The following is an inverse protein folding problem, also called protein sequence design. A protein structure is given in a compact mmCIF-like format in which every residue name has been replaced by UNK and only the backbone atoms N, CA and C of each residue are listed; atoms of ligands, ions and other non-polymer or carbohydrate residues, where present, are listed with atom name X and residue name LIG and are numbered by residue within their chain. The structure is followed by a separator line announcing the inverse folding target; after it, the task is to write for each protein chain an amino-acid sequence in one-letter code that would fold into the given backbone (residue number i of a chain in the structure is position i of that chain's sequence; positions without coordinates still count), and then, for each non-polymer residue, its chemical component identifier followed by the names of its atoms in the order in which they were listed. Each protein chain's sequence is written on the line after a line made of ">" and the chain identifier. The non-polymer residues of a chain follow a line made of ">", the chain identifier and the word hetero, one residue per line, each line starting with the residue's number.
data_IF_309282556004
#
_entry.id   IF_309282556004
#
_cell.length_a   1.000
_cell.length_b   1.000
_cell.length_c   1.000
_cell.angle_alpha   90.00
_cell.angle_beta   90.00
_cell.angle_gamma   90.00
#
_symmetry.space_group_name_H-M   'P 1'
#
loop_
_entity.id
_entity.type
_entity.pdbx_description
1 polymer ?
#
# COMPACT_ATOMS: atom_id res chain seq x y z
N UNK A 1 19.29 2.84 -8.07
CA UNK A 1 17.78 2.18 -7.83
C UNK A 1 17.54 4.03 -7.84
N UNK A 2 16.03 3.81 -8.72
CA UNK A 2 15.13 5.02 -8.77
C UNK A 2 13.99 5.26 -7.48
N UNK A 3 14.18 6.51 -7.61
CA UNK A 3 12.94 6.74 -6.32
C UNK A 3 12.29 7.98 -6.77
N UNK A 4 11.09 8.05 -6.41
CA UNK A 4 10.12 9.50 -6.65
C UNK A 4 10.42 10.49 -5.54
N UNK A 5 10.89 11.29 -5.77
CA UNK A 5 10.42 12.94 -5.17
C UNK A 5 9.22 14.08 -5.34
N UNK A 6 9.53 15.00 -4.35
CA UNK A 6 8.59 15.74 -4.98
C UNK A 6 9.38 17.09 -5.76
N UNK A 7 9.00 17.87 -6.15
CA UNK A 7 10.16 18.57 -7.10
C UNK A 7 10.94 19.99 -6.10
N UNK A 8 10.14 20.12 -5.24
CA UNK A 8 10.27 21.01 -3.50
C UNK A 8 11.61 20.62 -3.36
N UNK A 9 12.00 19.21 -3.11
CA UNK A 9 12.80 18.27 -2.18
C UNK A 9 14.12 18.10 -3.12
N UNK A 10 14.09 18.81 -4.44
CA UNK A 10 15.41 19.15 -5.61
C UNK A 10 16.42 19.96 -4.88
N UNK A 11 16.43 20.66 -4.28
CA UNK A 11 17.27 21.85 -3.75
C UNK A 11 17.68 21.87 -2.48
N UNK A 12 17.36 20.50 -1.60
CA UNK A 12 17.32 20.07 -0.30
C UNK A 12 18.56 19.84 -0.23
N UNK A 13 19.70 19.88 0.52
CA UNK A 13 20.94 19.13 1.16
C UNK A 13 20.98 18.24 0.88
N UNK A 14 19.92 17.33 1.37
CA UNK A 14 19.49 15.56 1.57
C UNK A 14 19.74 14.92 0.37
N UNK A 15 19.02 15.86 -0.55
CA UNK A 15 19.32 15.71 -2.04
C UNK A 15 20.38 14.57 -2.76
N UNK A 16 21.41 15.86 -1.95
CA UNK A 16 22.56 15.20 -2.87
C UNK A 16 23.58 14.27 -1.92
N UNK A 17 22.98 14.12 -0.76
CA UNK A 17 23.32 12.76 0.01
C UNK A 17 22.36 11.71 -0.83
N UNK A 18 20.72 11.69 -1.23
CA UNK A 18 20.34 10.75 -1.70
C UNK A 18 20.71 10.03 -3.41
N UNK A 19 21.22 10.73 -4.02
CA UNK A 19 22.00 11.08 -5.32
C UNK A 19 23.31 10.42 -5.29
N UNK A 20 23.93 10.09 -3.94
CA UNK A 20 25.07 8.85 -4.20
C UNK A 20 24.81 7.56 -3.76
N UNK A 21 23.06 7.39 -3.33
CA UNK A 21 22.65 6.04 -2.67
C UNK A 21 21.26 5.80 -3.79
N UNK A 22 20.31 6.45 -4.73
CA UNK A 22 19.86 6.27 -5.53
C UNK A 22 19.58 7.38 -6.46
N UNK A 23 19.07 7.19 -7.52
CA UNK A 23 18.76 8.51 -8.90
C UNK A 23 17.35 8.66 -8.44
N UNK A 24 17.05 10.13 -8.01
CA UNK A 24 15.63 10.97 -7.66
C UNK A 24 15.50 11.08 -9.05
N UNK A 25 13.75 10.97 -9.61
CA UNK A 25 12.92 11.30 -10.23
C UNK A 25 11.73 12.15 -9.37
N UNK A 26 12.01 13.66 -9.69
CA UNK A 26 11.36 14.65 -8.98
C UNK A 26 9.75 15.17 -9.66
N UNK A 27 9.26 14.92 -9.04
CA UNK A 27 7.36 14.87 -9.64
C UNK A 27 6.79 16.31 -8.45
N UNK A 28 6.03 16.94 -9.68
CA UNK A 28 5.18 17.82 -8.88
C UNK A 28 3.70 17.17 -7.68
N UNK A 29 3.48 17.49 -7.23
CA UNK A 29 2.52 16.76 -6.16
C UNK A 29 1.22 16.36 -7.04
N UNK A 30 0.65 17.10 -7.58
CA UNK A 30 -0.84 16.48 -8.57
C UNK A 30 -0.06 15.30 -9.63
N UNK A 31 1.33 15.08 -9.65
CA UNK A 31 1.82 13.97 -11.30
C UNK A 31 1.60 12.83 -10.16
N UNK A 32 1.86 12.67 -8.40
CA UNK A 32 1.61 11.39 -7.77
C UNK A 32 0.58 10.11 -8.35
N UNK A 33 -0.36 10.95 -8.34
CA UNK A 33 -0.95 9.70 -8.32
C UNK A 33 -1.27 9.02 -9.99
N UNK A 34 -0.67 9.57 -10.44
CA UNK A 34 -0.63 9.24 -12.52
C UNK A 34 0.74 8.60 -12.73
N UNK A 35 1.76 8.93 -12.28
CA UNK A 35 3.26 8.88 -12.71
C UNK A 35 4.11 8.84 -11.21
N UNK A 36 3.75 7.35 -10.82
CA UNK A 36 5.13 6.33 -9.83
C UNK A 36 5.36 5.21 -10.63
N UNK A 37 6.64 5.30 -10.94
CA UNK A 37 7.22 3.82 -11.62
C UNK A 37 7.95 3.28 -10.25
N UNK A 38 7.98 3.80 -9.18
CA UNK A 38 9.49 3.78 -7.93
C UNK A 38 8.49 4.58 -6.84
N UNK A 39 8.93 4.17 -5.86
CA UNK A 39 8.55 4.23 -4.70
C UNK A 39 9.01 5.89 -4.18
N UNK A 40 8.26 6.61 -3.25
CA UNK A 40 8.15 7.70 -3.04
C UNK A 40 9.04 8.08 -1.76
N UNK A 41 9.63 9.25 -1.87
CA UNK A 41 10.63 9.30 -0.70
C UNK A 41 10.42 10.56 -0.30
N UNK A 42 9.56 11.39 0.84
CA UNK A 42 9.74 12.26 1.42
C UNK A 42 10.85 12.48 2.55
N UNK A 43 11.11 14.17 2.75
CA UNK A 43 12.33 14.37 3.72
C UNK A 43 12.84 15.50 3.50
N UNK A 44 13.00 16.22 4.24
CA UNK A 44 13.40 17.60 4.30
C UNK A 44 12.02 18.23 5.18
N UNK A 45 12.07 19.44 4.06
CA UNK A 45 10.96 20.49 4.15
C UNK A 45 9.73 20.26 2.77
N UNK A 46 9.75 19.39 2.84
CA UNK A 46 8.89 18.52 1.38
C UNK A 46 7.49 19.59 1.49
N UNK A 47 6.93 20.03 2.28
CA UNK A 47 5.55 21.11 2.24
C UNK A 47 5.88 21.86 2.89
N UNK A 48 5.68 22.86 2.13
CA UNK A 48 5.84 24.44 2.48
C UNK A 48 5.03 24.87 3.58
N UNK A 49 3.64 24.47 4.32
CA UNK A 49 3.29 24.61 5.50
C UNK A 49 3.56 24.14 6.58
N UNK A 50 4.74 22.87 6.41
CA UNK A 50 5.23 22.15 7.58
C UNK A 50 5.01 20.95 7.73
N UNK A 51 5.33 19.76 8.81
CA UNK A 51 5.51 18.86 8.78
C UNK A 51 3.70 18.08 8.68
N UNK A 52 2.84 18.32 9.56
CA UNK A 52 1.75 18.12 10.14
C UNK A 52 0.85 18.11 9.12
N UNK A 53 1.03 19.26 8.16
CA UNK A 53 0.04 19.85 7.20
C UNK A 53 0.36 18.59 5.90
N UNK A 54 1.70 18.71 5.82
CA UNK A 54 2.02 17.68 4.55
C UNK A 54 1.96 16.53 4.81
N UNK A 55 1.47 15.74 6.15
CA UNK A 55 0.99 14.39 6.03
C UNK A 55 -0.41 14.72 6.30
N UNK A 56 -1.67 15.63 6.52
CA UNK A 56 -2.57 16.07 6.43
C UNK A 56 -3.14 16.26 4.70
N UNK A 57 -2.28 16.06 3.82
CA UNK A 57 -1.98 16.25 2.68
C UNK A 57 -2.32 14.98 1.98
N UNK A 58 -0.74 14.29 2.78
CA UNK A 58 -0.54 12.94 1.92
C UNK A 58 -1.59 11.77 2.47
N UNK A 59 -2.12 12.19 3.78
CA UNK A 59 -2.93 10.80 3.96
C UNK A 59 -4.64 10.62 2.89
N UNK A 60 -4.84 11.51 2.47
CA UNK A 60 -5.70 12.06 1.01
C UNK A 60 -5.86 11.05 -0.05
N UNK A 61 -4.07 10.97 -0.29
CA UNK A 61 -3.63 10.03 -1.78
C UNK A 61 -2.63 9.05 -1.59
N UNK A 62 -1.85 8.65 -0.19
CA UNK A 62 -1.11 7.99 -0.02
C UNK A 62 -0.91 6.38 0.19
N UNK A 63 -2.29 6.13 0.52
CA UNK A 63 -2.95 4.73 0.78
C UNK A 63 -3.50 4.08 -1.02
N UNK A 64 -3.57 4.98 -1.71
CA UNK A 64 -4.36 4.97 -3.19
C UNK A 64 -3.03 4.93 -4.25
N UNK A 65 -1.45 4.81 -3.84
CA UNK A 65 -0.39 5.52 -4.78
C UNK A 65 0.09 4.00 -5.13
N UNK A 66 0.73 3.56 -6.55
CA UNK A 66 1.25 2.21 -7.11
C UNK A 66 2.03 1.84 -6.07
N UNK A 67 3.00 2.84 -5.35
CA UNK A 67 4.45 2.42 -4.87
C UNK A 67 4.38 2.80 -3.30
N UNK A 68 4.83 2.18 -2.37
CA UNK A 68 5.12 3.02 -0.95
C UNK A 68 6.06 3.84 -0.93
N UNK A 69 5.55 4.91 -0.18
CA UNK A 69 5.35 5.76 0.46
C UNK A 69 6.51 6.10 1.44
N UNK A 70 7.99 6.47 1.67
CA UNK A 70 8.44 6.30 2.77
C UNK A 70 8.84 7.76 3.45
N UNK A 71 8.57 8.20 4.61
CA UNK A 71 9.01 9.46 5.18
C UNK A 71 9.85 8.87 6.18
N UNK A 72 11.07 9.94 5.85
CA UNK A 72 12.53 10.13 6.55
C UNK A 72 12.45 11.35 7.53
N UNK A 73 12.85 11.69 8.36
CA UNK A 73 13.43 12.83 9.19
C UNK A 73 13.90 14.10 8.50
N UNK A 74 13.72 15.27 9.05
CA UNK A 74 12.84 15.74 10.17
C UNK A 74 11.43 15.65 10.40
N UNK A 75 11.23 14.68 11.45
CA UNK A 75 10.11 14.83 12.01
C UNK A 75 9.20 16.21 13.29
N UNK A 76 8.22 17.15 13.53
CA UNK A 76 7.69 17.79 14.30
C UNK A 76 7.46 16.76 15.29
N UNK A 77 7.39 16.70 16.48
CA UNK A 77 6.02 16.27 16.96
C UNK A 77 4.53 15.92 17.11
N UNK A 78 4.06 14.97 16.98
CA UNK A 78 2.51 14.89 16.56
C UNK A 78 2.05 13.82 16.88
N UNK A 79 0.43 14.03 16.50
CA UNK A 79 -0.62 12.96 17.07
C UNK A 79 -0.42 12.59 15.63
N UNK A 80 -0.08 11.57 14.79
CA UNK A 80 -0.45 11.00 13.63
C UNK A 80 -1.71 10.44 13.34
N UNK A 81 -2.24 9.86 14.78
CA UNK A 81 -3.81 9.07 14.54
C UNK A 81 -4.44 9.58 13.90
N UNK A 82 -4.68 11.17 14.48
CA UNK A 82 -6.05 11.75 14.36
C UNK A 82 -5.71 12.55 12.35
N UNK A 83 -4.15 12.57 12.18
CA UNK A 83 -3.97 13.05 11.02
C UNK A 83 -4.27 11.78 9.93
N UNK A 84 -3.61 10.87 10.24
CA UNK A 84 -3.68 9.67 9.23
C UNK A 84 -5.16 8.93 9.45
N UNK A 85 -6.10 9.53 10.10
CA UNK A 85 -7.43 8.47 10.61
C UNK A 85 -7.32 7.27 11.13
N UNK A 86 -6.22 7.11 11.54
CA UNK A 86 -5.62 6.01 11.99
C UNK A 86 -7.04 5.73 13.38
N UNK A 87 -7.73 4.44 13.56
CA UNK A 87 -8.32 3.51 14.57
C UNK A 87 -7.40 3.89 15.78
N UNK A 88 -6.20 3.40 16.21
CA UNK A 88 -5.04 3.69 17.08
C UNK A 88 -4.26 4.30 17.23
N UNK A 89 -3.86 4.59 18.57
CA UNK A 89 -2.83 5.19 18.88
C UNK A 89 -1.94 5.20 18.53
N UNK A 90 -0.88 6.53 17.59
CA UNK A 90 0.48 6.31 16.91
C UNK A 90 0.55 7.54 17.19
N UNK A 91 2.13 7.77 18.44
CA UNK A 91 2.74 9.07 18.96
C UNK A 91 4.18 8.82 18.15
N UNK A 92 4.79 9.65 17.73
CA UNK A 92 5.94 10.26 17.63
C UNK A 92 6.51 10.71 18.96
N UNK A 93 7.80 10.33 19.27
CA UNK A 93 8.56 10.95 20.23
C UNK A 93 10.14 11.42 19.88
N UNK A 94 10.45 12.14 20.65
CA UNK A 94 12.18 12.23 20.51
C UNK A 94 12.95 11.16 21.46
N UNK A 95 13.91 10.31 20.28
CA UNK A 95 14.60 9.71 20.70
C UNK A 95 16.46 10.12 20.50
N UNK A 96 17.05 9.31 20.64
CA UNK A 96 18.82 9.69 20.68
C UNK A 96 19.50 8.12 20.92
N UNK A 97 19.41 7.80 19.97
CA UNK A 97 20.14 6.24 19.94
C UNK A 97 21.21 6.07 17.96
N UNK A 98 21.94 5.21 18.38
CA UNK A 98 22.08 5.09 17.20
C UNK A 98 22.55 3.18 17.04
N UNK A 99 22.17 2.77 17.70
CA UNK A 99 21.82 1.35 17.81
C UNK A 99 20.71 0.85 17.42
N UNK A 100 20.33 0.10 16.24
CA UNK A 100 19.36 -0.28 16.31
C UNK A 100 19.15 -1.88 15.30
N UNK A 101 18.16 -2.62 15.79
CA UNK A 101 17.92 -3.78 15.13
C UNK A 101 16.77 -4.04 14.34
N UNK A 102 16.93 -5.06 13.68
CA UNK A 102 15.59 -5.81 13.04
C UNK A 102 14.44 -6.36 14.41
N UNK A 103 13.11 -5.67 13.80
CA UNK A 103 12.18 -6.59 14.34
C UNK A 103 12.07 -7.81 13.79
N UNK A 104 11.70 -9.03 14.02
CA UNK A 104 11.03 -10.46 14.12
C UNK A 104 10.05 -10.32 13.26
N UNK A 105 9.15 -9.19 13.66
CA UNK A 105 7.65 -9.28 12.64
C UNK A 105 7.70 -9.50 11.05
N UNK A 106 7.14 -10.70 10.77
CA UNK A 106 6.94 -10.84 9.51
C UNK A 106 6.09 -9.32 8.07
N UNK A 107 7.22 -8.50 7.99
CA UNK A 107 6.88 -7.59 7.16
C UNK A 107 7.67 -7.97 6.03
N UNK A 108 8.70 -9.39 5.70
CA UNK A 108 9.36 -9.86 5.09
C UNK A 108 10.76 -8.47 4.11
N UNK A 109 11.06 -7.49 5.36
CA UNK A 109 11.92 -6.57 5.66
C UNK A 109 13.66 -7.39 5.89
N UNK A 110 14.21 -7.68 4.82
CA UNK A 110 15.78 -8.54 5.02
C UNK A 110 16.20 -7.69 4.18
N UNK A 111 17.30 -7.22 5.24
CA UNK A 111 18.48 -6.64 4.85
C UNK A 111 19.94 -7.57 4.85
N UNK A 112 19.63 -8.89 5.53
CA UNK A 112 20.31 -9.48 5.36
C UNK A 112 21.25 -9.43 6.75
N UNK A 113 21.18 -8.38 7.53
CA UNK A 113 22.04 -7.91 8.89
C UNK A 113 20.75 -7.16 9.61
N UNK A 114 21.10 -7.91 10.97
CA UNK A 114 20.25 -8.00 11.97
C UNK A 114 20.30 -6.54 12.62
N UNK A 115 21.45 -6.04 12.91
CA UNK A 115 21.91 -5.01 13.89
C UNK A 115 22.21 -3.89 12.82
N UNK A 116 22.61 -2.43 13.57
CA UNK A 116 22.97 -1.54 12.61
C UNK A 116 23.22 -0.30 13.54
N UNK A 117 24.47 0.55 13.10
CA UNK A 117 24.86 1.55 13.94
C UNK A 117 24.23 2.66 13.35
N UNK A 118 23.30 3.44 13.22
CA UNK A 118 22.68 4.18 12.70
C UNK A 118 21.65 5.64 13.97
N UNK A 119 22.14 6.72 13.35
CA UNK A 119 21.28 7.55 14.49
C UNK A 119 19.77 7.76 13.84
N UNK A 120 19.22 7.72 15.16
CA UNK A 120 17.75 7.83 14.62
C UNK A 120 17.69 9.03 16.03
N UNK A 121 16.64 9.57 15.54
CA UNK A 121 16.17 10.90 16.92
C UNK A 121 14.32 11.59 17.13
N UNK A 122 13.76 9.74 16.12
CA UNK A 122 12.64 9.74 16.47
C UNK A 122 12.14 8.05 16.86
N UNK A 123 11.52 7.69 17.87
CA UNK A 123 10.62 6.61 18.14
C UNK A 123 9.36 6.60 17.75
N UNK A 124 8.72 5.75 17.30
CA UNK A 124 7.38 5.72 17.80
C UNK A 124 6.34 4.92 18.92
N UNK A 125 5.40 5.49 19.36
CA UNK A 125 4.56 5.01 20.29
C UNK A 125 2.77 4.92 20.12
N UNK A 126 2.99 3.42 20.41
CA UNK A 126 0.98 2.84 20.16
C UNK A 126 1.05 1.96 19.32
N UNK A 127 0.22 1.39 19.42
CA UNK A 127 -0.06 -0.34 18.60
C UNK A 127 -0.26 -0.28 16.99
N UNK A 128 0.12 1.04 16.51
CA UNK A 128 0.09 1.68 15.31
C UNK A 128 1.28 1.23 14.08
N UNK A 129 0.73 0.45 13.12
CA UNK A 129 1.77 -0.09 12.23
C UNK A 129 2.23 -1.48 12.85
N UNK A 130 2.79 -1.74 11.54
CA UNK A 130 3.98 -3.23 12.16
C UNK A 130 5.47 -2.27 12.03
N UNK A 131 6.51 -2.99 13.17
CA UNK A 131 7.86 -2.81 13.56
C UNK A 131 8.44 -3.24 12.81
N UNK A 132 9.53 -2.48 11.79
CA UNK A 132 10.58 -3.09 11.42
C UNK A 132 11.68 -2.69 11.70
N UNK A 133 11.86 -2.37 12.71
CA UNK A 133 13.23 -1.63 13.33
C UNK A 133 12.83 -1.04 14.66
N UNK A 134 13.61 -1.76 15.96
CA UNK A 134 13.93 -0.98 17.19
C UNK A 134 14.77 -0.44 17.26
N UNK A 135 14.92 0.39 18.63
CA UNK A 135 16.35 0.78 19.17
C UNK A 135 16.37 -0.69 19.96
N UNK A 136 17.93 -0.57 20.40
CA UNK A 136 18.03 -2.03 20.69
C UNK A 136 18.23 -1.68 22.36
N UNK A 137 17.91 -0.96 23.15
CA UNK A 137 18.28 -0.85 24.32
C UNK A 137 17.00 -0.65 25.35
N UNK A 138 15.92 -0.02 24.31
CA UNK A 138 14.70 0.46 25.29
C UNK A 138 13.53 -0.18 24.15
N UNK A 139 13.61 -1.25 23.20
CA UNK A 139 13.23 -1.57 22.35
C UNK A 139 12.33 -1.03 21.39
N UNK A 140 12.14 0.67 21.39
CA UNK A 140 11.66 1.62 20.97
C UNK A 140 11.24 1.51 19.27
N UNK A 141 10.38 1.20 18.40
CA UNK A 141 10.20 1.47 17.15
C UNK A 141 10.81 2.57 16.39
N UNK A 142 11.48 2.47 15.93
CA UNK A 142 12.40 3.99 14.83
C UNK A 142 11.93 3.55 13.54
N UNK A 143 11.35 2.12 12.82
CA UNK A 143 10.61 2.52 11.76
C UNK A 143 9.21 1.42 11.57
N UNK A 144 8.24 2.14 11.55
CA UNK A 144 6.83 1.52 11.38
C UNK A 144 6.70 1.52 9.86
N UNK A 145 5.81 0.31 9.42
CA UNK A 145 4.64 -0.12 8.42
C UNK A 145 3.80 -0.10 8.60
N UNK A 146 2.70 1.38 8.41
CA UNK A 146 1.40 1.39 8.78
C UNK A 146 0.72 0.86 6.73
N UNK A 147 0.11 0.04 7.32
CA UNK A 147 -0.51 -0.24 6.33
C UNK A 147 -2.56 -0.69 6.70
N UNK A 148 -3.24 0.43 6.41
CA UNK A 148 -4.20 0.74 6.33
C UNK A 148 -5.23 -1.20 6.42
N UNK A 149 -6.10 -1.52 6.87
CA UNK A 149 -6.81 -2.39 6.49
C UNK A 149 -7.50 -1.96 5.01
N UNK A 150 -7.43 -2.87 3.78
CA UNK A 150 -8.31 -2.71 2.65
C UNK A 150 -7.17 -1.60 2.41
N UNK A 151 -6.00 -1.29 2.09
CA UNK A 151 -5.18 0.00 1.13
C UNK A 151 -4.40 -0.83 0.60
N UNK A 152 -4.08 -0.53 -0.93
CA UNK A 152 -3.10 -1.38 -1.72
C UNK A 152 -1.77 -1.35 -1.01
N UNK A 153 -1.45 0.33 -0.37
CA UNK A 153 0.11 0.57 -0.82
C UNK A 153 0.39 0.81 0.80
N UNK A 154 1.41 0.22 1.11
CA UNK A 154 2.01 0.81 2.58
C UNK A 154 2.18 2.65 3.34
N UNK A 155 2.70 2.73 4.07
CA UNK A 155 3.12 4.06 4.38
C UNK A 155 4.17 3.56 4.97
N UNK A 156 5.53 3.97 4.99
CA UNK A 156 6.94 3.95 5.85
C UNK A 156 6.59 4.88 6.80
N UNK A 157 7.35 4.94 7.64
CA UNK A 157 7.54 5.72 8.54
C UNK A 157 8.91 5.81 9.41
N UNK A 158 9.96 6.52 8.99
CA UNK A 158 11.99 5.82 9.40
C UNK A 158 11.79 7.07 10.38
N UNK A 159 12.45 7.17 11.42
CA UNK A 159 12.98 7.87 12.15
C UNK A 159 14.16 7.67 12.45
N UNK A 160 15.01 6.49 11.50
CA UNK A 160 16.56 6.84 10.63
C UNK A 160 16.95 7.81 10.57
N UNK A 161 18.06 8.55 10.32
CA UNK A 161 18.90 9.41 9.68
C UNK A 161 19.82 9.02 8.37
N UNK A 162 18.61 8.56 7.56
CA UNK A 162 19.43 7.99 6.36
C UNK A 162 19.76 8.97 5.33
N UNK A 163 19.68 10.34 5.08
CA UNK A 163 19.84 11.26 4.61
C UNK A 163 20.69 12.14 5.37
N UNK A 164 21.51 12.21 6.46
CA UNK A 164 22.23 13.22 7.05
C UNK A 164 23.85 12.82 7.35
N UNK A 165 24.26 13.33 7.63
CA UNK A 165 25.72 13.25 7.93
C UNK A 165 25.97 13.40 9.71
N UNK A 166 26.23 12.16 9.93
CA UNK A 166 26.05 11.85 11.88
C UNK A 166 27.48 11.03 11.60
N UNK A 167 28.31 11.66 12.61
CA UNK A 167 29.31 10.76 12.92
C UNK A 167 29.22 9.99 14.26
N UNK A 168 27.78 9.59 14.53
CA UNK A 168 27.26 8.76 15.12
C UNK A 168 26.84 7.83 14.34
N UNK A 169 26.55 7.65 13.02
CA UNK A 169 26.02 6.58 12.26
C UNK A 169 27.23 6.01 11.67
N UNK A 170 27.43 4.59 11.16
CA UNK A 170 28.06 4.23 9.95
C UNK A 170 27.76 4.00 8.79
N UNK A 171 27.92 4.66 7.87
CA UNK A 171 27.78 4.66 6.54
C UNK A 171 27.73 3.59 5.55
N UNK A 172 28.46 2.54 5.70
CA UNK A 172 27.99 1.24 5.40
C UNK A 172 26.28 0.36 5.83
N UNK A 173 26.47 0.62 6.96
CA UNK A 173 24.74 0.24 7.46
C UNK A 173 23.68 0.98 7.06
N UNK A 174 24.10 2.45 7.05
CA UNK A 174 23.09 3.38 6.30
C UNK A 174 22.74 3.55 5.15
N UNK A 175 23.53 3.12 4.19
CA UNK A 175 23.70 2.59 2.80
C UNK A 175 23.07 1.25 2.49
N UNK A 176 23.28 -0.10 3.63
CA UNK A 176 22.68 -1.24 3.58
C UNK A 176 21.15 -1.36 3.68
N UNK A 177 20.77 -0.61 4.92
CA UNK A 177 19.74 0.00 5.52
C UNK A 177 18.74 0.29 4.43
N UNK A 178 19.50 1.91 3.74
CA UNK A 178 18.15 2.45 2.52
C UNK A 178 18.10 1.67 1.43
N UNK A 179 19.29 1.01 1.16
CA UNK A 179 19.08 0.06 -0.15
C UNK A 179 18.28 -1.26 0.05
N UNK A 180 18.15 -2.10 1.51
CA UNK A 180 17.24 -2.58 1.92
C UNK A 180 15.41 -2.39 1.70
N UNK A 181 15.47 -1.25 2.53
CA UNK A 181 13.75 -0.58 2.56
C UNK A 181 13.56 -0.36 1.13
N UNK A 182 14.48 0.38 -0.33
CA UNK A 182 14.31 0.74 -1.42
C UNK A 182 13.63 -0.43 -2.25
N UNK A 183 14.67 -1.62 -2.30
CA UNK A 183 14.16 -2.88 -2.61
C UNK A 183 13.06 -3.40 -1.64
N UNK A 184 12.94 -3.29 -1.05
CA UNK A 184 11.25 -3.72 -0.32
C UNK A 184 10.30 -3.49 -0.78
N UNK A 185 10.11 -1.75 -1.20
CA UNK A 185 9.46 -1.13 -1.20
C UNK A 185 8.59 -1.33 -2.73
N UNK A 186 9.94 -1.88 -3.56
CA UNK A 186 10.07 -1.72 -4.93
C UNK A 186 9.16 -3.67 -5.66
N UNK A 187 10.04 -4.29 -3.98
CA UNK A 187 8.95 -5.74 -4.29
C UNK A 187 7.96 -6.15 -4.17
N UNK A 188 7.36 -4.79 -3.77
CA UNK A 188 5.87 -4.59 -3.16
C UNK A 188 4.63 -4.55 -4.03
N UNK A 189 4.90 -4.33 -5.82
CA UNK A 189 4.73 -4.17 -6.45
C UNK A 189 4.77 -5.09 -7.30
N UNK A 190 5.45 -6.05 -7.58
CA UNK A 190 5.94 -7.12 -8.28
C UNK A 190 4.65 -8.53 -7.81
N UNK A 191 4.53 -8.31 -5.73
CA UNK A 191 3.83 -9.14 -5.78
C UNK A 191 2.01 -8.80 -6.20
N UNK A 192 1.51 -7.31 -6.09
CA UNK A 192 0.16 -6.99 -6.66
C UNK A 192 0.26 -7.31 -8.65
N UNK A 193 1.50 -7.18 -8.82
CA UNK A 193 1.62 -6.96 -10.61
C UNK A 193 1.96 -8.32 -11.39
N UNK A 194 2.44 -9.02 -10.45
CA UNK A 194 2.96 -10.83 -10.31
C UNK A 194 1.45 -11.55 -9.96
N UNK A 195 0.35 -10.73 -9.17
CA UNK A 195 -0.83 -11.50 -9.27
C UNK A 195 -1.82 -11.01 -10.08
N UNK A 196 -1.91 -9.71 -10.79
CA UNK A 196 -2.60 -9.15 -11.90
C UNK A 196 -1.76 -10.26 -13.36
N UNK A 197 -0.78 -10.18 -13.31
CA UNK A 197 0.31 -11.16 -14.58
C UNK A 197 0.30 -12.43 -14.57
N UNK A 198 0.43 -13.02 -13.32
CA UNK A 198 -0.21 -14.32 -12.80
C UNK A 198 -1.17 -15.07 -13.66
N UNK A 199 -2.76 -13.87 -13.23
CA UNK A 199 -3.86 -13.52 -13.90
C UNK A 199 -4.04 -13.82 -15.01
N UNK A 200 -2.71 -12.82 -16.32
CA UNK A 200 -3.23 -12.74 -17.39
C UNK A 200 -2.10 -14.21 -17.97
N UNK A 201 -1.22 -14.72 -17.62
CA UNK A 201 -0.06 -15.44 -18.16
C UNK A 201 -0.47 -16.97 -17.53
N UNK A 202 -1.38 -17.24 -17.43
CA UNK A 202 -1.55 -19.24 -17.20
C UNK A 202 -2.89 -19.08 -17.32
N UNK A 203 -3.05 -19.64 -18.99
CA UNK A 203 -3.59 -20.03 -19.79
C UNK A 203 -4.06 -19.41 -20.86
N UNK A 204 -3.90 -19.81 -22.10
CA UNK A 204 -4.21 -19.32 -23.60
C UNK A 204 -5.65 -18.98 -23.50
N UNK A 205 -6.25 -17.98 -24.57
CA UNK A 205 -7.55 -18.26 -25.30
C UNK A 205 -8.68 -17.18 -24.55
N UNK A 206 -8.65 -16.06 -23.45
CA UNK A 206 -9.49 -15.18 -23.04
C UNK A 206 -9.18 -13.16 -23.42
N UNK A 207 -9.53 -13.25 -24.17
CA UNK A 207 -9.02 -11.21 -23.99
C UNK A 207 -10.08 -10.62 -23.37
N UNK A 208 -9.90 -11.02 -22.18
CA UNK A 208 -10.45 -10.26 -20.93
C UNK A 208 -9.64 -9.21 -20.45
N UNK A 209 -9.90 -7.54 -19.97
CA UNK A 209 -9.24 -6.63 -19.77
C UNK A 209 -9.27 -6.67 -18.18
N UNK A 210 -8.16 -6.60 -17.72
CA UNK A 210 -7.72 -6.85 -16.33
C UNK A 210 -8.74 -6.26 -15.28
N UNK A 211 -9.35 -5.04 -15.99
CA UNK A 211 -10.28 -3.85 -15.12
C UNK A 211 -11.58 -4.67 -14.98
N UNK A 212 -12.27 -5.13 -16.36
CA UNK A 212 -13.20 -5.99 -16.48
C UNK A 212 -13.71 -7.28 -15.02
N UNK A 213 -12.21 -7.86 -15.35
CA UNK A 213 -12.02 -9.08 -14.59
C UNK A 213 -12.35 -8.85 -12.77
N UNK A 214 -11.62 -7.57 -12.56
CA UNK A 214 -11.73 -7.28 -11.50
C UNK A 214 -13.26 -6.49 -10.76
N UNK A 215 -13.69 -5.69 -11.53
CA UNK A 215 -15.43 -4.97 -11.53
C UNK A 215 -15.67 -6.47 -11.24
N UNK A 216 -16.01 -7.88 -11.95
CA UNK A 216 -16.76 -8.82 -11.85
C UNK A 216 -16.44 -9.64 -10.85
N UNK A 217 -15.12 -9.58 -10.41
CA UNK A 217 -14.74 -10.10 -8.98
C UNK A 217 -15.64 -9.52 -8.18
N UNK A 218 -15.44 -8.09 -7.95
CA UNK A 218 -15.98 -6.99 -6.83
C UNK A 218 -17.49 -7.40 -6.69
N UNK A 219 -18.19 -7.73 -8.01
CA UNK A 219 -19.43 -7.71 -8.07
C UNK A 219 -19.65 -9.28 -7.01
N UNK A 220 -19.08 -10.07 -7.51
CA UNK A 220 -19.22 -11.52 -7.44
C UNK A 220 -19.38 -11.59 -5.63
N UNK A 221 -18.17 -10.94 -5.05
CA UNK A 221 -17.11 -11.39 -3.83
C UNK A 221 -18.38 -10.02 -3.02
N UNK A 222 -18.91 -8.90 -3.62
CA UNK A 222 -19.90 -8.05 -3.11
C UNK A 222 -21.59 -8.77 -2.76
N UNK A 223 -22.03 -9.04 -3.64
CA UNK A 223 -23.15 -9.64 -4.00
C UNK A 223 -23.38 -11.04 -3.60
N UNK A 224 -22.51 -11.75 -3.97
CA UNK A 224 -22.85 -13.40 -4.09
C UNK A 224 -23.15 -13.95 -5.42
N UNK A 225 -23.59 -13.31 -5.86
CA UNK A 225 -24.30 -13.35 -7.23
C UNK A 225 -22.83 -13.52 -8.09
N UNK A 226 -23.70 -14.59 -9.13
CA UNK A 226 -22.35 -14.52 -10.21
C UNK A 226 -23.27 -14.87 -11.56
N UNK A 227 -24.68 -14.65 -11.99
CA UNK A 227 -24.95 -14.33 -12.97
C UNK A 227 -25.13 -13.71 -14.07
N UNK A 228 -25.15 -13.56 -15.40
CA UNK A 228 -24.22 -12.30 -16.13
C UNK A 228 -25.28 -11.16 -16.30
N UNK A 229 -26.49 -11.60 -16.16
CA UNK A 229 -27.53 -10.43 -16.76
C UNK A 229 -27.85 -9.58 -15.20
N UNK A 230 -27.47 -10.18 -14.01
CA UNK A 230 -27.59 -9.43 -12.87
C UNK A 230 -26.09 -8.38 -12.61
N UNK A 231 -25.00 -9.09 -13.13
CA UNK A 231 -23.45 -8.58 -12.94
C UNK A 231 -23.79 -7.53 -13.94
N UNK A 232 -24.50 -7.62 -15.36
CA UNK A 232 -24.40 -6.21 -15.93
C UNK A 232 -25.43 -4.92 -15.70
N UNK A 233 -26.24 -5.53 -15.19
CA UNK A 233 -27.20 -4.85 -13.94
C UNK A 233 -26.37 -3.67 -13.00
N UNK A 234 -25.95 -4.71 -12.28
CA UNK A 234 -24.65 -4.33 -11.16
C UNK A 234 -23.97 -3.19 -11.55
N UNK A 235 -23.47 -3.83 -12.74
CA UNK A 235 -22.13 -2.79 -13.35
C UNK A 235 -22.38 -1.51 -13.69
N UNK A 236 -24.00 -1.72 -14.84
CA UNK A 236 -23.89 -0.25 -15.11
C UNK A 236 -24.65 0.54 -14.38
N UNK A 237 -25.57 0.21 -13.54
CA UNK A 237 -26.69 0.97 -12.22
C UNK A 237 -26.03 1.41 -11.61
N UNK A 238 -24.74 0.69 -10.98
CA UNK A 238 -23.58 1.03 -9.40
C UNK A 238 -22.43 1.98 -10.42
N UNK A 239 -21.63 1.56 -10.90
CA UNK A 239 -20.22 1.75 -11.62
C UNK A 239 -20.85 2.36 -12.81
N UNK A 240 -21.60 2.45 -13.74
CA UNK A 240 -21.94 2.96 -14.40
C UNK A 240 -21.03 2.66 -15.95
N UNK A 241 -20.96 1.18 -15.86
CA UNK A 241 -20.06 0.49 -16.75
C UNK A 241 -20.76 -0.37 -17.42
N UNK A 242 -20.78 -0.23 -18.95
CA UNK A 242 -21.33 -1.05 -19.82
C UNK A 242 -20.75 -2.38 -19.48
N UNK A 243 -20.74 -3.57 -19.51
CA UNK A 243 -19.98 -4.94 -20.19
C UNK A 243 -21.00 -6.03 -20.95
N UNK A 244 -20.30 -6.60 -22.05
CA UNK A 244 -20.69 -7.06 -23.07
C UNK A 244 -20.83 -8.53 -22.45
N UNK A 245 -22.14 -9.47 -22.70
CA UNK A 245 -21.82 -10.71 -22.78
C UNK A 245 -20.44 -11.69 -22.53
N UNK A 246 -19.96 -10.86 -23.25
CA UNK A 246 -19.01 -11.82 -23.95
C UNK A 246 -17.87 -11.85 -23.17
N UNK A 247 -17.36 -10.39 -22.29
CA UNK A 247 -16.38 -9.99 -21.57
C UNK A 247 -17.41 -10.64 -19.72
N UNK A 248 -18.23 -10.69 -19.92
CA UNK A 248 -18.88 -11.52 -18.39
C UNK A 248 -19.08 -12.70 -18.31
N UNK A 249 -18.85 -13.52 -19.46
CA UNK A 249 -18.72 -14.90 -20.10
C UNK A 249 -17.27 -15.43 -19.71
N UNK A 250 -16.48 -14.45 -20.27
CA UNK A 250 -14.86 -14.57 -20.55
C UNK A 250 -14.51 -14.42 -18.59
N UNK A 251 -14.69 -13.68 -17.79
CA UNK A 251 -14.60 -13.38 -16.79
C UNK A 251 -15.04 -14.37 -16.06
N UNK A 252 -16.41 -14.92 -15.51
CA UNK A 252 -16.50 -16.28 -15.27
C UNK A 252 -16.06 -17.64 -15.36
N UNK A 253 -15.79 -17.89 -16.72
CA UNK A 253 -14.78 -18.68 -17.39
C UNK A 253 -13.61 -18.84 -16.34
N UNK A 254 -12.72 -17.78 -16.27
CA UNK A 254 -11.80 -17.22 -15.52
C UNK A 254 -12.08 -18.26 -14.45
N UNK A 255 -12.70 -17.06 -13.61
CA UNK A 255 -13.09 -17.32 -12.19
C UNK A 255 -13.62 -19.18 -11.72
N UNK A 256 -13.73 -19.47 -12.64
CA UNK A 256 -14.55 -21.39 -12.92
C UNK A 256 -12.86 -21.60 -12.44
N UNK A 257 -12.39 -21.56 -13.61
CA UNK A 257 -11.29 -22.55 -13.72
C UNK A 257 -10.07 -21.97 -13.21
N UNK A 258 -10.21 -20.79 -12.06
CA UNK A 258 -9.54 -20.95 -11.15
C UNK A 258 -9.79 -21.11 -9.17
N UNK A 259 -11.30 -21.55 -9.61
CA UNK A 259 -11.51 -22.73 -8.36
C UNK A 259 -12.38 -21.72 -7.20
N UNK A 260 -12.49 -20.08 -7.90
CA UNK A 260 -13.47 -19.58 -7.16
C UNK A 260 -15.12 -19.10 -7.47
N UNK A 261 -15.50 -19.91 -8.35
CA UNK A 261 -17.02 -20.42 -8.62
C UNK A 261 -16.69 -21.67 -9.34
N UNK A 262 -18.08 -22.39 -9.03
CA UNK A 262 -18.24 -24.10 -9.62
C UNK A 262 -19.70 -23.73 -10.05
N UNK A 263 -19.63 -24.25 -11.26
CA UNK A 263 -21.06 -24.59 -12.16
C UNK A 263 -21.44 -25.71 -11.85
N UNK A 264 -22.64 -25.72 -11.43
CA UNK A 264 -23.43 -27.35 -11.08
C UNK A 264 -24.60 -26.90 -11.87
N UNK A 265 -25.17 -27.65 -12.72
CA UNK A 265 -26.52 -28.10 -13.55
C UNK A 265 -27.45 -26.32 -13.58
N UNK A 266 -26.39 -25.60 -14.51
CA UNK A 266 -27.31 -24.57 -14.38
C UNK A 266 -27.40 -23.16 -13.34
N UNK A 267 -26.68 -23.35 -12.46
CA UNK A 267 -26.53 -22.32 -10.73
C UNK A 267 -25.11 -22.69 -11.06
N UNK A 268 -24.87 -21.05 -10.55
CA UNK A 268 -23.69 -20.49 -10.38
C UNK A 268 -23.00 -20.89 -8.93
N UNK A 269 -22.26 -21.60 -8.30
CA UNK A 269 -22.27 -21.23 -7.05
C UNK A 269 -20.82 -20.76 -6.54
N UNK A 270 -20.90 -19.76 -5.73
CA UNK A 270 -19.27 -19.16 -5.19
C UNK A 270 -18.85 -19.55 -4.04
N UNK A 271 -17.49 -19.78 -4.09
CA UNK A 271 -16.27 -20.07 -3.50
C UNK A 271 -16.22 -18.67 -2.71
N UNK A 272 -16.95 -18.27 -1.56
CA UNK A 272 -16.87 -16.95 -0.58
C UNK A 272 -15.63 -17.00 -0.18
N UNK A 273 -14.79 -17.73 0.00
CA UNK A 273 -13.69 -17.62 1.13
C UNK A 273 -12.43 -17.01 -0.27
N UNK A 274 -12.33 -18.09 -1.31
CA UNK A 274 -11.35 -17.93 -2.34
C UNK A 274 -11.80 -16.44 -2.62
N UNK A 275 -12.97 -16.56 -2.81
CA UNK A 275 -13.83 -15.35 -3.60
C UNK A 275 -13.51 -13.81 -2.86
N UNK A 276 -13.18 -13.59 -1.39
CA UNK A 276 -12.95 -12.50 -0.70
C UNK A 276 -10.96 -12.15 -0.66
N UNK A 277 -10.79 -13.50 -0.45
CA UNK A 277 -9.17 -13.94 -0.59
C UNK A 277 -8.94 -12.77 -1.93
N UNK A 278 -9.25 -13.46 -2.57
CA UNK A 278 -9.16 -13.00 -3.82
C UNK A 278 -8.58 -11.54 -4.01
N UNK A 279 -9.99 -11.08 -4.01
CA UNK A 279 -10.49 -9.27 -4.01
C UNK A 279 -9.47 -8.65 -3.21
N UNK A 280 -9.45 -9.47 -1.63
CA UNK A 280 -8.78 -8.57 -0.85
C UNK A 280 -7.43 -8.67 -1.63
N UNK A 281 -6.48 -9.93 -2.13
CA UNK A 281 -5.22 -9.71 -2.42
C UNK A 281 -5.02 -8.58 -3.58
N UNK A 282 -5.93 -8.22 -4.43
CA UNK A 282 -5.80 -7.65 -5.53
C UNK A 282 -6.20 -6.12 -5.18
N UNK A 283 -6.41 -6.01 -4.00
CA UNK A 283 -6.85 -4.68 -2.99
C UNK A 283 -7.98 -3.75 -3.42
N UNK A 284 -9.50 -4.69 -3.21
CA UNK A 284 -10.68 -4.31 -4.26
C UNK A 284 -11.55 -4.45 -2.86
N UNK A 285 -11.13 -4.64 -2.09
CA UNK A 285 -12.29 -5.11 -0.97
C UNK A 285 -12.91 -3.79 0.03
N UNK A 286 -12.41 -2.94 -0.47
CA UNK A 286 -13.51 -1.39 -0.06
C UNK A 286 -14.56 -1.34 -0.71
N UNK A 287 -14.42 -1.80 -2.23
CA UNK A 287 -15.40 -1.78 -3.03
C UNK A 287 -16.75 -2.91 -2.98
N UNK A 288 -15.97 -4.38 -2.53
CA UNK A 288 -16.87 -5.10 -1.92
C UNK A 288 -17.74 -4.97 -0.64
N UNK A 289 -17.32 -4.23 0.80
CA UNK A 289 -17.76 -3.76 1.22
C UNK A 289 -18.96 -2.85 1.25
N UNK A 290 -18.57 -1.44 0.35
CA UNK A 290 -19.61 -0.64 -0.24
C UNK A 290 -21.02 -1.52 -0.83
N UNK A 291 -20.61 -2.75 -1.42
CA UNK A 291 -21.90 -3.52 -2.34
C UNK A 291 -22.74 -3.85 -1.52
N UNK A 292 -22.32 -4.59 -0.22
CA UNK A 292 -23.01 -5.62 0.92
C UNK A 292 -23.64 -4.50 1.56
N UNK A 293 -22.82 -3.57 1.78
CA UNK A 293 -23.86 -2.12 2.90
C UNK A 293 -25.23 -1.82 1.90
N UNK A 294 -24.67 -1.76 0.66
CA UNK A 294 -26.52 -1.37 0.15
C UNK A 294 -26.81 -2.42 -0.25
N UNK A 295 -26.62 -3.93 -0.54
CA UNK A 295 -27.23 -4.74 -0.93
C UNK A 295 -28.39 -5.16 0.40
N UNK A 296 -27.38 -5.29 1.32
CA UNK A 296 -27.60 -5.67 3.06
C UNK A 296 -29.14 -4.50 3.19
N UNK A 297 -28.83 -3.39 3.10
CA UNK A 297 -29.64 -2.01 3.16
C UNK A 297 -30.79 -2.54 2.50
N UNK A 298 -31.42 -3.19 1.08
CA UNK A 298 -32.01 -2.97 0.83
C UNK A 298 -33.36 -4.59 1.11
N UNK A 299 -32.39 -5.23 1.59
CA UNK A 299 -33.23 -6.79 2.17
C UNK A 299 -34.08 -6.41 3.01
N UNK A 300 -33.51 -5.15 3.94
CA UNK A 300 -34.27 -4.88 5.36
C UNK A 300 -35.38 -3.84 5.07
N UNK A 301 -35.52 -3.03 3.75
CA UNK A 301 -36.44 -2.02 3.52
C UNK A 301 -37.49 -2.71 2.67
N UNK A 302 -37.54 -4.16 2.64
CA UNK A 302 -39.09 -4.84 1.88
C UNK A 302 -39.68 -5.69 2.80
N UNK A 303 -40.21 -5.07 4.28
CA UNK A 303 -41.56 -4.86 4.81
C UNK A 303 -42.01 -3.56 5.45
N UNK A 304 -42.75 -3.01 4.10
CA UNK A 304 -43.89 -1.81 4.54
C UNK A 304 -45.10 -1.93 3.68
#
# INVERSE_FOLDING_TARGET
>A
MNVNCLKSQETLFETRILNRMATPVFLLPDQLPEYQKFPLILFGQWYSTGFAQGIKWLSSIVFKLKFPCIILPPFDECNLSEILGLKVKLNMQNLNSNQLKTSDEEIGFHTGQKEFQIQSDTGFIGPGGKTMLHETAGEVPVMICLKPKNTATPLILCGVRLLSSSGLSNNKDRNAMFNGIIAWASTRQKATDDLQNKVIDKDKNYEISGETLNLISVIIAGTGVANSHEITAIASSIFGMEMTHEEISAGLDYLSQNGFIFMQKDQISVCKEAMEKYVQDIGLWSHVRILRKEFSAKQTGGNR
#
